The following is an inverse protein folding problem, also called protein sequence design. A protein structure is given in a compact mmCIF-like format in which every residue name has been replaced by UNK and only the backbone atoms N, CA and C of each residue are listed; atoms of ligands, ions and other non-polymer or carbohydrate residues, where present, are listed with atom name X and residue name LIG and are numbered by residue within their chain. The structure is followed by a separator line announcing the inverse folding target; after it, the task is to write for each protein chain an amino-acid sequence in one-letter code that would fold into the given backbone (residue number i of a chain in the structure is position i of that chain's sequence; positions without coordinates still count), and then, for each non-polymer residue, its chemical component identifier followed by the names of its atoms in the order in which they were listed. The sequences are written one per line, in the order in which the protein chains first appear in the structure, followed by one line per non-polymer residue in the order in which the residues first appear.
data_IF_240589609572
#
_entry.id   IF_240589609572
#
_cell.length_a   1.000
_cell.length_b   1.000
_cell.length_c   1.000
_cell.angle_alpha   90.00
_cell.angle_beta   90.00
_cell.angle_gamma   90.00
#
_symmetry.space_group_name_H-M   'P 1'
#
loop_
_entity.id
_entity.type
_entity.pdbx_description
1 polymer ?
#
# COMPACT_ATOMS: atom_id res chain seq x y z
N UNK A 1 -23.99 17.11 7.78
CA UNK A 1 -23.64 16.10 8.16
C UNK A 1 -23.04 15.34 6.00
N UNK A 2 -22.42 14.47 6.89
CA UNK A 2 -21.37 14.40 5.47
C UNK A 2 -22.73 12.83 5.01
N UNK A 3 -22.74 13.20 3.79
CA UNK A 3 -23.90 12.16 2.92
C UNK A 3 -23.31 10.97 3.03
N UNK A 4 -23.70 9.53 3.18
CA UNK A 4 -23.33 8.67 3.10
C UNK A 4 -23.19 7.82 1.83
N UNK A 5 -21.63 7.91 2.08
CA UNK A 5 -20.76 7.61 0.52
C UNK A 5 -21.78 5.98 0.53
N UNK A 6 -21.85 5.87 -0.61
CA UNK A 6 -22.09 4.75 -1.47
C UNK A 6 -20.87 3.43 -1.55
N UNK A 7 -21.40 2.24 -1.52
CA UNK A 7 -20.58 1.36 -1.57
C UNK A 7 -19.12 1.11 -2.33
N UNK A 8 -20.23 1.41 -3.88
CA UNK A 8 -19.24 1.36 -5.43
C UNK A 8 -18.31 2.96 -5.08
N UNK A 9 -18.68 4.05 -4.43
CA UNK A 9 -17.92 4.61 -4.27
C UNK A 9 -16.92 5.25 -3.36
N UNK A 10 -16.96 4.33 -2.68
CA UNK A 10 -16.66 3.85 -1.77
C UNK A 10 -14.92 3.26 -2.74
N UNK A 11 -15.36 2.54 -2.71
CA UNK A 11 -14.40 1.36 -3.44
C UNK A 11 -13.27 1.89 -4.73
N UNK A 12 -14.23 3.06 -5.26
CA UNK A 12 -13.65 4.04 -6.32
C UNK A 12 -12.56 5.13 -6.22
N UNK A 13 -12.66 5.26 -4.51
CA UNK A 13 -12.06 6.44 -4.30
C UNK A 13 -10.68 5.48 -3.33
N UNK A 14 -10.93 4.45 -2.80
CA UNK A 14 -10.12 3.33 -2.19
C UNK A 14 -9.26 2.96 -3.40
N UNK A 15 -9.62 3.37 -4.52
CA UNK A 15 -8.65 1.98 -6.05
C UNK A 15 -7.89 3.95 -6.70
N UNK A 16 -8.40 4.70 -6.33
CA UNK A 16 -7.70 6.00 -6.67
C UNK A 16 -6.60 6.17 -6.03
N UNK A 17 -6.77 5.74 -4.62
CA UNK A 17 -5.72 6.53 -3.29
C UNK A 17 -4.68 4.82 -3.58
N UNK A 18 -5.04 4.05 -3.86
CA UNK A 18 -4.23 3.09 -4.48
C UNK A 18 -2.95 3.11 -5.54
N UNK A 19 -4.05 3.69 -6.79
CA UNK A 19 -3.00 4.12 -8.37
C UNK A 19 -2.50 5.08 -7.75
N UNK A 20 -2.88 6.38 -6.80
CA UNK A 20 -1.85 7.39 -5.91
C UNK A 20 -0.80 7.17 -5.60
N UNK A 21 -1.01 6.29 -4.53
CA UNK A 21 0.38 5.19 -4.08
C UNK A 21 1.01 4.39 -5.10
N UNK A 22 0.79 4.11 -6.11
CA UNK A 22 1.78 3.69 -7.03
C UNK A 22 2.65 4.30 -8.11
N UNK A 23 1.84 5.56 -8.01
CA UNK A 23 2.78 6.76 -8.70
C UNK A 23 4.00 7.69 -7.89
N UNK A 24 3.29 7.68 -6.49
CA UNK A 24 4.13 8.20 -5.45
C UNK A 24 5.31 7.03 -5.10
N UNK A 25 5.11 6.18 -5.10
CA UNK A 25 6.60 4.83 -4.69
C UNK A 25 7.30 4.83 -5.88
N UNK A 26 6.71 5.16 -7.12
CA UNK A 26 7.53 5.19 -8.50
C UNK A 26 8.55 6.40 -8.58
N UNK A 27 7.64 7.22 -8.37
CA UNK A 27 8.31 8.89 -8.05
C UNK A 27 9.71 9.04 -7.02
N UNK A 28 9.06 8.24 -5.73
CA UNK A 28 10.11 8.37 -4.80
C UNK A 28 11.12 7.43 -5.20
N UNK A 29 11.11 6.45 -5.91
CA UNK A 29 12.17 4.94 -6.35
C UNK A 29 12.59 6.17 -7.26
N UNK A 30 12.32 6.71 -8.04
CA UNK A 30 13.64 7.43 -9.53
C UNK A 30 14.49 8.62 -8.55
N UNK A 31 13.59 9.15 -7.55
CA UNK A 31 14.47 10.21 -6.96
C UNK A 31 15.59 9.59 -6.33
N UNK A 32 15.49 8.54 -5.26
CA UNK A 32 16.43 7.74 -4.50
C UNK A 32 17.41 7.43 -5.69
N UNK A 33 16.84 6.90 -6.56
CA UNK A 33 17.96 6.50 -8.11
C UNK A 33 19.03 7.53 -8.25
N UNK A 34 18.46 8.91 -8.63
CA UNK A 34 18.78 9.66 -9.09
C UNK A 34 19.90 10.80 -7.93
N UNK A 35 19.74 10.39 -6.34
CA UNK A 35 20.09 11.21 -5.34
C UNK A 35 21.76 10.86 -5.47
N UNK A 36 22.51 11.74 -5.03
CA UNK A 36 24.07 11.58 -5.16
C UNK A 36 24.64 10.89 -3.94
N UNK A 37 25.11 9.65 -3.68
CA UNK A 37 25.36 8.48 -2.45
C UNK A 37 24.47 8.37 -1.64
N UNK A 38 24.54 7.32 -0.96
CA UNK A 38 23.41 6.51 0.12
C UNK A 38 23.25 7.42 1.01
N UNK A 39 23.37 8.28 1.34
CA UNK A 39 22.60 9.77 2.64
C UNK A 39 21.66 10.27 1.79
N UNK A 40 21.80 10.84 0.57
CA UNK A 40 20.99 11.65 -0.02
C UNK A 40 19.36 10.58 -0.94
N UNK A 41 19.98 9.38 -0.77
CA UNK A 41 18.89 8.53 -1.21
C UNK A 41 18.19 7.75 -0.03
N UNK A 42 18.53 7.50 1.14
CA UNK A 42 17.68 7.09 2.38
C UNK A 42 16.05 7.66 2.17
N UNK A 43 15.98 8.82 2.37
CA UNK A 43 15.15 9.63 2.75
C UNK A 43 14.08 9.13 1.63
N UNK A 44 13.88 9.64 0.63
CA UNK A 44 12.98 9.15 -0.64
C UNK A 44 12.87 7.52 -0.62
N UNK A 45 14.07 6.97 -0.44
CA UNK A 45 13.61 5.41 -0.10
C UNK A 45 13.01 4.81 0.92
N UNK A 46 13.27 5.09 1.89
CA UNK A 46 12.24 5.26 3.04
C UNK A 46 10.60 5.95 2.75
N UNK A 47 10.53 6.70 2.21
CA UNK A 47 9.30 7.11 1.64
C UNK A 47 8.64 6.43 0.34
N UNK A 48 9.02 5.66 0.10
CA UNK A 48 8.74 4.85 -1.24
C UNK A 48 8.14 3.62 -0.16
N UNK A 49 9.06 3.56 0.94
CA UNK A 49 8.77 2.07 1.15
C UNK A 49 7.29 2.28 2.04
N UNK A 50 7.02 3.54 2.83
CA UNK A 50 5.60 3.76 3.21
C UNK A 50 4.64 3.97 2.37
N UNK A 51 5.00 4.06 0.87
CA UNK A 51 3.93 3.88 0.18
C UNK A 51 3.51 2.51 -0.57
N UNK A 52 5.08 1.93 -0.25
CA UNK A 52 4.79 0.46 -0.52
C UNK A 52 3.39 -0.66 0.56
N UNK A 53 3.49 -0.08 1.26
CA UNK A 53 2.94 -0.63 2.82
C UNK A 53 1.68 0.15 2.64
N UNK A 54 1.26 1.22 2.51
CA UNK A 54 -0.05 1.82 1.87
C UNK A 54 -1.02 0.84 0.61
N UNK A 55 0.20 1.04 -0.47
CA UNK A 55 -0.56 0.41 -1.36
C UNK A 55 -0.70 -1.59 -0.86
N UNK A 56 -0.10 -2.10 -0.20
CA UNK A 56 -0.37 -3.60 0.17
C UNK A 56 -1.45 -3.63 1.06
N UNK A 57 -1.99 -2.69 1.77
CA UNK A 57 -3.27 -2.49 2.58
C UNK A 57 -4.18 -2.45 1.82
N UNK A 58 -3.85 -1.24 1.12
CA UNK A 58 -5.39 -0.85 0.17
C UNK A 58 -5.08 -2.33 -1.06
N UNK A 59 -4.70 -2.92 -1.37
CA UNK A 59 -4.95 -4.23 -2.16
C UNK A 59 -5.65 -5.27 -1.67
N UNK A 60 -5.37 -5.55 0.24
CA UNK A 60 -5.76 -6.09 0.77
C UNK A 60 -7.14 -5.89 1.05
N UNK A 61 -7.77 -4.63 0.52
CA UNK A 61 -9.30 -4.05 1.14
C UNK A 61 -9.69 -4.54 -0.45
N UNK A 62 -9.20 -4.32 -1.42
CA UNK A 62 -9.40 -4.36 -2.76
C UNK A 62 -10.08 -5.94 -3.31
N UNK A 63 -9.20 -6.65 -2.83
CA UNK A 63 -9.06 -8.05 -3.02
C UNK A 63 -8.97 -8.92 -1.99
N UNK A 64 -9.75 -9.27 -0.88
CA UNK A 64 -9.87 -10.06 0.08
C UNK A 64 -9.77 -11.37 -0.08
N UNK A 65 -8.45 -12.07 0.58
CA UNK A 65 -8.14 -13.20 0.51
C UNK A 65 -6.45 -13.85 -0.80
N UNK A 66 -6.39 -12.75 -1.17
CA UNK A 66 -5.43 -12.89 -2.36
C UNK A 66 -3.84 -13.05 -1.44
N UNK A 67 -3.95 -11.99 -0.64
CA UNK A 67 -2.45 -12.02 0.51
C UNK A 67 -3.18 -13.41 1.31
N UNK A 68 -1.83 -14.09 1.30
CA UNK A 68 -2.24 -15.13 2.86
C UNK A 68 -2.06 -13.87 4.37
N UNK A 69 -3.52 -14.52 4.94
CA UNK A 69 -3.72 -14.11 6.04
C UNK A 69 -2.51 -13.79 7.08
N UNK A 70 -1.75 -13.02 7.19
CA UNK A 70 -0.78 -12.73 8.15
C UNK A 70 -1.14 -13.44 9.72
N UNK A 71 -3.07 -13.43 10.00
CA UNK A 71 -3.64 -13.55 11.22
C UNK A 71 -3.66 -15.05 11.49
N UNK A 72 -3.80 -15.97 10.64
CA UNK A 72 -4.45 -17.01 10.23
C UNK A 72 -2.96 -17.87 11.36
N UNK A 73 -3.01 -17.93 12.47
CA UNK A 73 -2.55 -19.05 13.03
C UNK A 73 -2.09 -20.08 13.00
N UNK A 74 -1.14 -21.18 13.06
CA UNK A 74 -1.46 -22.56 12.87
C UNK A 74 -2.40 -23.07 13.14
N UNK A 75 -2.78 -23.50 12.74
CA UNK A 75 -4.56 -24.46 13.03
C UNK A 75 -3.55 -25.88 13.45
N UNK A 76 -3.74 -25.37 14.95
CA UNK A 76 -2.60 -26.84 15.65
C UNK A 76 -3.30 -28.14 14.99
N UNK A 77 -2.24 -29.14 15.46
CA UNK A 77 -2.81 -30.41 15.13
C UNK A 77 -3.98 -30.93 15.35
N UNK A 78 -5.10 -31.54 14.85
CA UNK A 78 -6.27 -31.73 15.20
C UNK A 78 -5.85 -33.12 16.17
N UNK A 79 -6.48 -33.58 17.88
CA UNK A 79 -6.53 -34.28 18.25
C UNK A 79 -8.54 -34.76 18.57
#
# INVERSE_FOLDING_TARGET
MADAVDGDELLRRIRGARDWAIEEEARLRAEADAAPGAQGASGPAELAGAFTVVRSVLDKIIEPGKHPDIDRAPSGPGS
#
